data_IF_903011928239
#
_entry.id   IF_903011928239
#
_cell.length_a   1.000
_cell.length_b   1.000
_cell.length_c   1.000
_cell.angle_alpha   90.00
_cell.angle_beta   90.00
_cell.angle_gamma   90.00
#
_symmetry.space_group_name_H-M   'P 1'
#
loop_
_entity.id
_entity.type
_entity.pdbx_description
1 polymer ?
#
# COMPACT_ATOMS: atom_id res chain seq x y z
N UNK A 1 -43.62 -42.55 -49.59
CA UNK A 1 -43.09 -40.91 -48.90
C UNK A 1 -42.16 -41.25 -48.03
N UNK A 2 -41.04 -42.34 -48.13
CA UNK A 2 -40.57 -43.06 -46.80
C UNK A 2 -38.28 -42.82 -47.22
N UNK A 3 -38.42 -42.35 -48.32
CA UNK A 3 -36.85 -42.38 -49.49
C UNK A 3 -36.52 -40.89 -48.79
N UNK A 4 -37.52 -40.11 -49.19
CA UNK A 4 -36.82 -38.83 -49.15
C UNK A 4 -36.50 -37.86 -47.64
N UNK A 5 -37.76 -38.49 -46.71
CA UNK A 5 -37.04 -38.07 -45.34
C UNK A 5 -35.83 -38.83 -44.31
N UNK A 6 -35.54 -39.61 -45.00
CA UNK A 6 -34.27 -40.59 -44.68
C UNK A 6 -33.19 -40.04 -45.25
N UNK A 7 -33.00 -39.42 -46.25
CA UNK A 7 -31.97 -38.48 -46.68
C UNK A 7 -31.91 -36.87 -45.98
N UNK A 8 -33.08 -36.61 -46.07
CA UNK A 8 -32.85 -35.65 -44.94
C UNK A 8 -32.04 -35.61 -43.87
N UNK A 9 -32.95 -36.64 -42.69
CA UNK A 9 -32.02 -37.05 -41.41
C UNK A 9 -30.47 -37.62 -41.73
N UNK A 10 -30.00 -37.84 -42.47
CA UNK A 10 -28.53 -38.17 -43.16
C UNK A 10 -27.70 -36.91 -43.56
N UNK A 11 -28.42 -35.92 -44.09
CA UNK A 11 -27.84 -34.80 -44.50
C UNK A 11 -27.75 -33.74 -43.42
N UNK A 12 -28.55 -34.01 -42.13
CA UNK A 12 -28.75 -33.30 -40.91
C UNK A 12 -27.78 -33.98 -40.02
N UNK A 13 -27.65 -35.58 -39.87
CA UNK A 13 -26.50 -36.14 -39.20
C UNK A 13 -24.88 -35.69 -39.66
N UNK A 14 -25.06 -35.64 -41.30
CA UNK A 14 -24.00 -34.87 -41.59
C UNK A 14 -23.18 -33.88 -41.46
N UNK A 15 -24.18 -32.69 -41.39
CA UNK A 15 -23.89 -31.08 -41.14
C UNK A 15 -23.60 -30.77 -39.36
N UNK A 16 -24.48 -31.95 -38.87
CA UNK A 16 -24.13 -31.66 -37.24
C UNK A 16 -22.62 -32.41 -36.97
N UNK A 17 -22.54 -33.36 -37.78
CA UNK A 17 -20.82 -34.16 -37.83
C UNK A 17 -19.70 -33.13 -37.79
N UNK A 18 -20.21 -32.55 -39.43
CA UNK A 18 -19.03 -31.30 -39.72
C UNK A 18 -19.19 -30.21 -38.74
N UNK A 19 -20.18 -29.75 -37.75
CA UNK A 19 -19.70 -28.62 -36.99
C UNK A 19 -19.53 -29.03 -35.64
N UNK A 20 -19.29 -30.39 -35.64
CA UNK A 20 -18.56 -31.00 -34.26
C UNK A 20 -16.97 -31.30 -34.93
N UNK A 21 -16.53 -31.28 -36.04
CA UNK A 21 -15.33 -31.14 -36.48
C UNK A 21 -14.48 -29.97 -36.74
N UNK A 22 -15.79 -29.01 -36.49
CA UNK A 22 -14.90 -28.09 -36.56
C UNK A 22 -14.16 -26.92 -34.97
N UNK A 23 -14.62 -27.83 -34.26
CA UNK A 23 -13.81 -27.25 -33.37
C UNK A 23 -12.27 -27.30 -33.93
N UNK A 24 -11.88 -25.87 -33.80
CA UNK A 24 -10.67 -25.41 -33.64
C UNK A 24 -9.66 -25.92 -32.93
N UNK A 25 -8.68 -26.60 -33.33
CA UNK A 25 -7.80 -26.50 -32.54
C UNK A 25 -7.40 -25.56 -31.74
N UNK A 26 -7.07 -25.25 -30.71
CA UNK A 26 -6.55 -24.75 -29.80
C UNK A 26 -5.11 -24.76 -29.69
N UNK A 27 -4.30 -23.76 -31.12
CA UNK A 27 -3.02 -23.93 -30.84
C UNK A 27 -2.41 -23.09 -29.53
N UNK A 28 -2.42 -24.36 -28.41
CA UNK A 28 -2.31 -23.94 -27.29
C UNK A 28 -0.36 -24.42 -27.79
N UNK A 29 0.26 -23.36 -28.41
CA UNK A 29 1.56 -23.44 -27.89
C UNK A 29 2.05 -23.16 -26.79
N UNK A 30 2.65 -24.33 -25.98
CA UNK A 30 3.12 -24.40 -25.05
C UNK A 30 4.57 -22.86 -24.68
N UNK A 31 3.56 -22.49 -24.18
CA UNK A 31 4.78 -20.81 -24.21
C UNK A 31 5.89 -21.61 -22.88
N UNK A 32 7.11 -21.65 -23.45
CA UNK A 32 8.05 -21.91 -22.84
C UNK A 32 8.55 -20.80 -21.86
N UNK A 33 8.79 -21.02 -20.51
CA UNK A 33 9.07 -20.38 -19.76
C UNK A 33 9.83 -19.47 -20.28
N UNK A 34 10.80 -18.31 -20.05
CA UNK A 34 11.26 -17.48 -19.73
C UNK A 34 12.05 -16.82 -18.77
N UNK A 35 13.24 -17.04 -18.07
CA UNK A 35 13.21 -15.76 -16.71
C UNK A 35 13.54 -14.65 -17.27
N UNK A 36 13.16 -13.52 -16.26
CA UNK A 36 13.33 -12.37 -16.77
C UNK A 36 13.38 -11.66 -14.79
N UNK A 37 13.60 -10.74 -15.22
CA UNK A 37 14.19 -9.33 -13.96
C UNK A 37 12.87 -9.10 -13.64
N UNK A 38 12.70 -8.77 -12.40
CA UNK A 38 11.59 -8.06 -11.58
C UNK A 38 12.28 -6.90 -10.60
N UNK A 39 11.63 -5.94 -11.03
CA UNK A 39 12.28 -4.94 -10.33
C UNK A 39 10.90 -4.11 -9.71
N UNK A 40 10.82 -3.41 -8.47
CA UNK A 40 10.31 -2.74 -7.90
C UNK A 40 10.97 -1.53 -7.12
N UNK A 41 10.14 -0.29 -7.52
CA UNK A 41 10.79 1.01 -7.57
C UNK A 41 9.87 1.92 -7.22
N UNK A 42 10.02 3.10 -6.30
CA UNK A 42 8.92 4.63 -5.75
C UNK A 42 10.01 5.23 -5.81
N UNK A 43 9.54 6.43 -6.19
CA UNK A 43 10.21 8.39 -6.09
C UNK A 43 9.48 8.78 -5.98
N UNK A 44 9.80 9.86 -4.80
CA UNK A 44 8.76 11.02 -4.47
C UNK A 44 9.07 12.31 -4.51
N UNK A 45 8.51 13.09 -5.02
CA UNK A 45 8.55 14.74 -5.24
C UNK A 45 9.47 15.36 -4.02
N UNK A 46 10.13 16.23 -4.14
CA UNK A 46 10.62 17.35 -3.28
C UNK A 46 11.27 16.31 -2.41
N UNK A 47 11.53 14.94 -2.28
CA UNK A 47 12.92 14.68 -1.37
C UNK A 47 13.38 13.46 -2.12
N UNK A 48 14.86 13.50 -1.91
CA UNK A 48 15.97 12.07 -1.69
C UNK A 48 14.85 11.28 -1.98
N UNK A 49 15.55 10.24 -2.24
CA UNK A 49 14.66 8.80 -1.98
C UNK A 49 14.98 8.21 -1.04
N UNK A 50 13.46 7.76 -0.81
CA UNK A 50 13.48 7.72 0.69
C UNK A 50 13.07 5.71 0.48
N UNK A 51 12.91 5.16 -0.34
CA UNK A 51 12.78 3.89 -0.77
C UNK A 51 13.49 2.97 -1.65
N UNK A 52 13.95 1.61 -1.03
CA UNK A 52 14.86 0.67 -1.54
C UNK A 52 14.12 0.35 -3.02
N UNK A 53 15.29 0.63 -4.04
CA UNK A 53 14.83 -0.92 -4.86
C UNK A 53 14.98 -2.07 -4.64
N UNK A 54 14.37 -2.92 -4.95
CA UNK A 54 13.91 -4.51 -4.84
C UNK A 54 14.23 -5.03 -6.31
N UNK A 55 15.38 -5.84 -6.35
CA UNK A 55 15.66 -7.14 -7.93
C UNK A 55 15.61 -8.47 -7.27
N UNK A 56 14.74 -8.91 -7.92
CA UNK A 56 14.43 -10.34 -8.01
C UNK A 56 14.77 -11.08 -9.45
N UNK A 57 14.27 -12.33 -9.74
CA UNK A 57 13.79 -13.07 -11.01
C UNK A 57 12.94 -13.86 -10.85
N UNK A 58 12.37 -14.27 -11.68
CA UNK A 58 10.98 -15.30 -11.58
C UNK A 58 12.01 -16.84 -11.97
N UNK A 59 10.66 -17.16 -11.23
CA UNK A 59 10.96 -18.71 -11.55
C UNK A 59 10.07 -19.80 -12.05
N UNK A 60 10.63 -20.64 -13.05
CA UNK A 60 9.44 -21.40 -13.04
C UNK A 60 8.50 -22.43 -12.19
N UNK A 61 7.74 -22.92 -12.41
CA UNK A 61 6.41 -23.25 -11.52
C UNK A 61 6.96 -24.90 -10.81
N UNK A 62 7.62 -25.55 -11.32
CA UNK A 62 8.42 -26.56 -11.10
C UNK A 62 9.99 -26.67 -11.11
N UNK A 63 10.36 -25.59 -10.84
CA UNK A 63 11.97 -25.42 -10.60
C UNK A 63 11.85 -25.06 -9.33
N UNK A 64 12.75 -26.18 -8.40
CA UNK A 64 13.08 -26.70 -6.93
C UNK A 64 14.03 -25.36 -6.49
N UNK A 65 13.69 -24.18 -6.36
CA UNK A 65 13.76 -23.18 -6.00
C UNK A 65 13.45 -22.25 -4.27
N UNK A 66 14.10 -22.02 -3.71
CA UNK A 66 14.02 -21.08 -2.51
C UNK A 66 13.45 -19.96 -2.72
N UNK A 67 12.33 -19.45 -2.47
CA UNK A 67 12.33 -17.99 -3.10
C UNK A 67 13.31 -16.55 -2.09
N UNK A 68 13.74 -17.34 -1.25
CA UNK A 68 15.38 -16.42 -1.15
C UNK A 68 16.49 -16.55 -1.99
N UNK A 69 16.39 -17.34 -2.77
CA UNK A 69 17.81 -17.48 -4.32
C UNK A 69 16.94 -16.75 -5.50
N UNK A 70 16.15 -16.13 -5.37
CA UNK A 70 15.79 -15.29 -6.20
C UNK A 70 15.96 -14.00 -6.18
N UNK A 71 16.41 -13.57 -5.05
CA UNK A 71 17.00 -12.32 -4.72
C UNK A 71 18.19 -11.93 -5.48
N UNK A 72 18.54 -10.80 -6.02
CA UNK A 72 19.86 -10.52 -6.96
C UNK A 72 20.71 -9.37 -6.19
N UNK A 73 21.60 -9.91 -5.63
CA UNK A 73 22.07 -8.97 -4.79
C UNK A 73 24.08 -8.31 -5.24
N UNK A 74 23.95 -8.40 -6.76
CA UNK A 74 24.85 -8.18 -7.32
C UNK A 74 24.54 -7.25 -8.99
N UNK A 75 23.47 -6.41 -8.66
CA UNK A 75 23.07 -5.98 -10.06
C UNK A 75 23.32 -4.40 -9.48
N UNK A 76 23.88 -3.45 -10.79
CA UNK A 76 24.14 -2.27 -11.10
C UNK A 76 22.77 -1.61 -11.04
N UNK A 77 22.60 -1.12 -10.35
CA UNK A 77 21.52 -0.20 -10.14
C UNK A 77 21.88 1.52 -9.70
N UNK A 78 20.77 2.33 -10.86
CA UNK A 78 20.54 3.62 -10.78
C UNK A 78 19.23 4.44 -11.55
N UNK A 79 19.39 5.41 -10.78
CA UNK A 79 18.39 6.35 -11.23
C UNK A 79 18.99 7.56 -11.96
N UNK A 80 18.08 7.61 -13.17
CA UNK A 80 19.02 8.89 -13.90
C UNK A 80 17.64 10.22 -14.21
N UNK A 81 18.05 10.96 -14.15
CA UNK A 81 17.15 12.13 -13.94
C UNK A 81 17.76 12.97 -15.63
N UNK A 82 16.46 12.64 -16.57
CA UNK A 82 16.31 12.57 -17.83
C UNK A 82 16.66 14.13 -18.12
N UNK A 83 16.32 15.51 -17.53
CA UNK A 83 16.13 16.37 -17.34
C UNK A 83 17.89 17.04 -17.04
N UNK A 84 18.60 16.68 -16.62
CA UNK A 84 19.63 17.02 -16.33
C UNK A 84 20.85 16.03 -16.60
N UNK A 85 21.33 14.81 -16.46
CA UNK A 85 21.57 13.76 -16.87
C UNK A 85 22.40 13.30 -15.85
N UNK A 86 21.67 13.61 -14.36
CA UNK A 86 22.74 13.52 -13.09
C UNK A 86 21.87 11.73 -12.80
N UNK A 87 23.18 11.57 -12.10
CA UNK A 87 23.17 9.79 -12.01
C UNK A 87 23.16 9.68 -10.32
N UNK A 88 22.00 8.89 -9.81
CA UNK A 88 22.09 8.63 -8.53
C UNK A 88 22.65 6.79 -8.32
N UNK A 89 23.59 6.53 -8.02
CA UNK A 89 23.98 5.38 -8.14
C UNK A 89 22.87 4.54 -6.59
N UNK A 90 22.97 3.44 -6.84
CA UNK A 90 22.37 2.48 -5.58
C UNK A 90 23.78 1.60 -5.39
N UNK A 91 23.32 1.06 -3.81
CA UNK A 91 24.20 0.07 -3.24
C UNK A 91 23.14 -1.28 -2.76
N UNK A 92 23.63 -2.17 -2.74
CA UNK A 92 23.27 -3.25 -2.31
C UNK A 92 23.05 -3.97 -0.49
N UNK A 93 21.91 -3.50 -0.02
CA UNK A 93 21.79 -4.32 1.39
C UNK A 93 21.74 -5.76 1.61
N UNK A 94 21.61 -6.40 0.87
CA UNK A 94 21.30 -7.52 0.94
C UNK A 94 19.90 -8.24 0.65
N UNK A 95 19.36 -9.41 0.63
CA UNK A 95 18.26 -10.08 -0.07
C UNK A 95 17.25 -8.88 -1.41
N UNK A 96 18.06 -8.79 -2.32
CA UNK A 96 17.89 -7.98 -3.34
C UNK A 96 17.61 -6.61 -3.01
N UNK A 97 17.78 -5.92 -1.91
CA UNK A 97 17.69 -4.40 -2.19
C UNK A 97 18.39 -3.56 -2.00
N UNK A 98 18.23 -2.61 -2.81
CA UNK A 98 19.08 -1.51 -2.86
C UNK A 98 18.61 -0.30 -3.00
N UNK A 99 19.66 0.69 -2.37
CA UNK A 99 19.43 2.06 -1.52
C UNK A 99 20.65 3.21 -2.06
N UNK A 100 20.32 4.25 -2.46
CA UNK A 100 21.38 4.89 -2.19
C UNK A 100 22.88 5.34 -1.81
N UNK A 101 22.60 4.64 -0.46
CA UNK A 101 23.50 4.74 1.04
C UNK A 101 23.69 3.49 1.15
N UNK A 102 24.69 3.36 2.04
CA UNK A 102 25.16 2.41 3.07
C UNK A 102 25.65 2.83 4.74
N UNK A 103 25.81 1.82 5.42
CA UNK A 103 26.77 2.01 6.54
C UNK A 103 28.23 2.55 6.54
N UNK A 104 28.34 2.20 5.39
CA UNK A 104 29.74 2.26 4.93
C UNK A 104 30.15 3.36 4.28
N UNK A 105 29.03 4.45 3.07
CA UNK A 105 29.75 5.25 2.53
C UNK A 105 29.83 6.26 3.02
N UNK A 106 30.89 6.91 2.76
CA UNK A 106 31.44 8.24 2.96
C UNK A 106 30.51 9.62 2.94
N UNK A 107 30.74 10.55 3.45
CA UNK A 107 30.15 11.85 3.73
C UNK A 107 30.38 12.54 1.72
N UNK A 108 30.88 12.54 0.92
CA UNK A 108 30.37 12.95 -0.23
C UNK A 108 29.26 11.42 -1.13
N UNK A 109 28.78 11.06 -0.94
CA UNK A 109 28.07 9.68 -0.92
C UNK A 109 26.68 10.18 -0.54
N UNK A 110 27.26 10.50 1.03
CA UNK A 110 25.84 10.96 1.56
C UNK A 110 25.14 12.95 1.21
N UNK A 111 26.40 13.48 0.76
CA UNK A 111 25.59 14.66 0.65
C UNK A 111 25.30 14.69 -1.26
N UNK A 112 25.99 13.95 -1.82
CA UNK A 112 25.01 13.66 -2.75
C UNK A 112 23.69 13.15 -3.36
N UNK A 113 23.48 11.84 -2.19
CA UNK A 113 22.12 11.36 -2.23
C UNK A 113 21.27 12.51 -1.59
N UNK A 114 21.94 13.43 -0.58
CA UNK A 114 20.77 14.14 0.24
C UNK A 114 20.53 15.43 -0.87
N UNK A 115 21.49 15.59 -1.64
CA UNK A 115 20.90 16.66 -2.80
C UNK A 115 20.68 16.39 -4.07
N UNK A 116 20.64 14.88 -4.13
CA UNK A 116 19.70 14.33 -5.27
C UNK A 116 18.29 14.20 -4.37
N UNK A 117 17.44 15.72 -5.04
CA UNK A 117 16.05 15.55 -4.77
C UNK A 117 15.02 15.67 -5.90
N UNK A 118 14.44 14.86 -5.98
CA UNK A 118 13.54 14.45 -6.67
C UNK A 118 12.60 15.60 -7.79
N UNK A 119 12.68 16.20 -8.67
CA UNK A 119 11.73 17.49 -8.92
C UNK A 119 10.39 16.73 -9.68
N UNK A 120 9.11 17.30 -9.28
CA UNK A 120 7.82 17.16 -9.44
C UNK A 120 8.07 17.90 -11.33
N UNK A 121 7.30 17.11 -12.25
CA UNK A 121 7.33 17.43 -13.49
C UNK A 121 8.82 16.27 -14.07
N UNK A 122 9.44 16.28 -13.62
CA UNK A 122 10.79 15.78 -14.43
C UNK A 122 10.38 14.32 -14.40
N UNK A 123 10.72 13.56 -15.51
CA UNK A 123 10.96 12.64 -16.11
C UNK A 123 12.21 11.77 -15.22
N UNK A 124 12.11 10.39 -14.71
CA UNK A 124 13.00 9.53 -14.37
C UNK A 124 13.19 8.51 -14.77
N UNK A 125 14.50 7.79 -14.99
CA UNK A 125 14.75 6.24 -15.59
C UNK A 125 15.55 5.59 -14.34
N UNK A 126 14.84 4.67 -14.03
CA UNK A 126 15.68 3.18 -13.51
C UNK A 126 15.82 1.88 -14.68
N UNK A 127 17.35 2.09 -13.78
CA UNK A 127 18.11 1.09 -15.04
C UNK A 127 18.62 -0.01 -14.04
N UNK A 128 18.42 -1.00 -13.99
CA UNK A 128 19.50 -2.50 -13.54
C UNK A 128 19.39 -3.50 -14.24
N UNK A 129 21.16 -3.61 -14.35
CA UNK A 129 22.07 -4.40 -14.66
C UNK A 129 22.24 -5.93 -14.17
N UNK A 130 22.10 -6.75 -14.57
CA UNK A 130 22.50 -8.01 -13.91
C UNK A 130 23.87 -8.55 -14.16
N UNK A 131 24.58 -9.11 -13.78
CA UNK A 131 25.60 -9.17 -13.83
C UNK A 131 26.03 -10.28 -15.29
N UNK A 132 24.85 -10.88 -15.29
CA UNK A 132 24.55 -12.03 -16.36
C UNK A 132 24.57 -11.02 -17.85
N UNK A 133 24.32 -9.74 -17.85
CA UNK A 133 24.14 -8.81 -18.77
C UNK A 133 22.35 -8.58 -19.31
N UNK A 134 21.95 -8.85 -18.43
CA UNK A 134 20.43 -9.00 -18.98
C UNK A 134 19.97 -7.41 -18.13
N UNK A 135 19.63 -6.50 -19.00
CA UNK A 135 18.98 -5.09 -18.25
C UNK A 135 17.94 -5.02 -18.79
N UNK A 136 17.18 -4.42 -17.42
CA UNK A 136 15.71 -3.92 -17.91
C UNK A 136 15.78 -2.42 -17.47
N UNK A 137 14.69 -1.27 -18.05
CA UNK A 137 14.86 0.03 -18.22
C UNK A 137 13.69 0.35 -17.80
N UNK A 138 13.06 1.04 -16.80
CA UNK A 138 11.68 1.53 -17.00
C UNK A 138 11.78 3.10 -16.58
N UNK A 139 11.11 3.87 -17.15
CA UNK A 139 10.86 5.66 -17.06
C UNK A 139 9.70 5.56 -16.17
N UNK A 140 9.25 6.76 -15.37
CA UNK A 140 8.19 7.21 -14.96
C UNK A 140 8.60 9.34 -15.18
N UNK A 141 6.89 9.57 -14.98
CA UNK A 141 7.08 10.91 -15.05
C UNK A 141 6.80 11.56 -13.54
N UNK A 142 7.12 12.59 -12.96
CA UNK A 142 6.68 12.77 -11.36
C UNK A 142 5.71 13.64 -11.61
N UNK A 143 4.35 13.60 -11.01
CA UNK A 143 3.38 14.35 -10.97
C UNK A 143 3.82 15.81 -10.40
N UNK A 144 3.21 16.83 -11.27
CA UNK A 144 3.89 18.12 -11.07
C UNK A 144 2.99 18.89 -9.30
N UNK A 145 2.04 18.58 -8.96
CA UNK A 145 2.02 19.21 -7.59
C UNK A 145 0.63 17.90 -6.83
N UNK A 146 0.19 18.27 -6.10
CA UNK A 146 -0.89 17.55 -5.35
C UNK A 146 -1.85 18.66 -4.00
N UNK A 147 -2.63 19.24 -4.79
CA UNK A 147 -3.86 20.31 -3.95
C UNK A 147 -4.63 19.36 -3.49
N UNK A 148 -4.99 19.86 -1.90
CA UNK A 148 -5.84 19.01 -1.02
C UNK A 148 -6.48 20.44 -0.05
N UNK A 149 -7.85 19.91 -0.19
CA UNK A 149 -8.76 20.52 1.47
C UNK A 149 -9.50 20.02 1.93
N UNK A 150 -9.85 20.58 3.20
CA UNK A 150 -11.35 20.05 3.98
C UNK A 150 -11.91 19.90 3.48
N UNK A 151 -12.90 19.00 3.16
CA UNK A 151 -14.47 18.46 2.40
C UNK A 151 -15.32 18.81 3.79
N UNK A 152 -16.62 19.57 3.66
CA UNK A 152 -17.59 19.38 4.44
C UNK A 152 -18.18 18.53 3.86
N UNK A 153 -18.41 17.68 4.18
CA UNK A 153 -19.66 16.59 4.14
C UNK A 153 -20.55 16.66 4.31
N UNK A 154 -21.35 17.59 5.36
CA UNK A 154 -22.49 17.83 6.13
C UNK A 154 -23.14 16.91 6.69
N UNK A 155 -24.15 16.14 6.10
CA UNK A 155 -24.58 15.45 7.51
C UNK A 155 -24.59 14.06 6.91
N UNK A 156 -24.36 12.97 7.86
CA UNK A 156 -24.83 11.79 7.46
C UNK A 156 -26.20 11.00 8.34
N UNK A 157 -26.77 9.77 7.57
CA UNK A 157 -27.55 9.33 8.52
C UNK A 157 -27.48 8.21 8.90
N UNK A 158 -27.40 7.81 10.16
CA UNK A 158 -27.55 6.48 10.96
C UNK A 158 -28.03 5.11 10.26
N UNK A 159 -27.87 3.83 10.26
CA UNK A 159 -28.97 3.09 10.24
C UNK A 159 -30.50 3.29 11.06
N UNK A 160 -30.49 3.88 12.28
CA UNK A 160 -31.66 3.98 12.92
C UNK A 160 -31.98 4.96 12.87
N UNK A 161 -31.79 5.68 11.64
CA UNK A 161 -32.32 7.04 11.35
C UNK A 161 -31.45 8.27 11.96
N UNK A 162 -31.17 8.35 12.95
CA UNK A 162 -30.23 9.62 13.79
C UNK A 162 -29.28 10.10 12.51
N UNK A 163 -29.66 11.21 12.86
CA UNK A 163 -28.68 12.37 11.53
C UNK A 163 -27.37 12.94 12.56
N UNK A 164 -26.47 12.72 12.15
CA UNK A 164 -24.73 13.14 12.43
C UNK A 164 -24.67 14.05 11.59
N UNK A 165 -24.44 15.27 12.32
CA UNK A 165 -22.83 16.44 11.67
C UNK A 165 -21.84 15.82 11.13
N UNK A 166 -20.83 15.50 10.36
CA UNK A 166 -19.22 15.13 9.95
C UNK A 166 -18.83 16.20 9.89
N UNK A 167 -17.59 16.27 11.30
CA UNK A 167 -16.52 16.94 11.01
C UNK A 167 -15.52 17.44 10.47
N UNK A 168 -15.25 18.67 10.07
CA UNK A 168 -13.90 19.34 9.71
C UNK A 168 -12.83 19.23 9.97
N UNK A 169 -11.78 18.81 9.25
CA UNK A 169 -10.44 19.28 9.95
C UNK A 169 -9.15 19.65 8.96
N UNK A 170 -8.41 20.05 10.38
CA UNK A 170 -7.15 21.25 9.50
C UNK A 170 -6.28 20.11 8.88
N UNK A 171 -6.11 20.19 7.72
CA UNK A 171 -5.18 19.15 7.06
C UNK A 171 -3.74 19.85 6.27
N UNK A 172 -3.64 21.26 6.97
CA UNK A 172 -2.49 22.24 6.73
C UNK A 172 -1.52 22.43 7.61
N UNK A 173 -1.74 21.64 8.90
CA UNK A 173 -1.00 21.14 9.98
C UNK A 173 0.94 20.87 9.78
N UNK A 174 0.72 20.13 8.49
CA UNK A 174 2.14 20.08 7.60
C UNK A 174 2.62 20.77 6.77
N UNK A 175 2.44 21.90 6.64
CA UNK A 175 2.62 22.36 5.31
C UNK A 175 4.12 22.95 4.93
N UNK A 176 4.96 22.53 4.12
CA UNK A 176 6.38 22.65 3.45
C UNK A 176 7.31 21.97 4.41
N UNK A 177 6.81 21.01 5.57
CA UNK A 177 7.72 20.24 5.81
C UNK A 177 9.16 19.20 4.78
N UNK A 178 10.43 19.85 5.51
CA UNK A 178 11.34 19.44 4.72
C UNK A 178 12.45 18.09 5.12
N UNK A 179 12.61 17.34 4.54
CA UNK A 179 13.63 15.72 4.62
C UNK A 179 13.77 15.81 6.15
N UNK A 180 14.52 16.44 6.52
CA UNK A 180 15.04 16.99 7.98
C UNK A 180 13.94 16.88 9.03
N UNK A 181 13.46 17.44 8.78
CA UNK A 181 12.25 17.62 9.83
C UNK A 181 11.10 16.46 9.52
N UNK A 182 10.89 15.89 8.49
CA UNK A 182 9.77 14.35 8.36
C UNK A 182 11.24 13.72 9.44
N UNK A 183 12.22 13.61 8.68
CA UNK A 183 12.93 12.47 9.84
C UNK A 183 13.08 12.60 11.44
N UNK A 184 13.09 13.86 12.25
CA UNK A 184 12.50 14.22 12.84
C UNK A 184 10.79 13.68 13.65
N UNK A 185 10.50 14.03 12.85
CA UNK A 185 8.70 13.84 13.12
C UNK A 185 8.67 12.37 13.15
N UNK A 186 9.36 11.36 12.43
CA UNK A 186 9.17 9.86 12.77
C UNK A 186 10.05 9.65 13.64
N UNK A 187 11.09 9.84 14.11
CA UNK A 187 11.98 9.80 15.08
C UNK A 187 11.29 10.07 16.50
N UNK A 188 10.91 11.06 16.82
CA UNK A 188 9.82 11.77 18.20
C UNK A 188 8.81 12.17 17.86
N UNK A 189 7.98 11.45 17.49
CA UNK A 189 6.44 12.45 16.71
C UNK A 189 6.03 13.45 17.97
N UNK A 190 5.80 12.87 19.47
CA UNK A 190 5.11 13.59 20.45
C UNK A 190 5.97 15.16 20.64
N UNK A 191 7.20 14.96 20.96
CA UNK A 191 7.91 15.84 21.01
C UNK A 191 8.03 16.93 20.06
N UNK A 192 8.41 16.27 18.78
CA UNK A 192 8.38 17.21 17.76
C UNK A 192 6.82 18.35 17.91
N UNK A 193 5.46 17.36 17.37
CA UNK A 193 4.29 18.38 17.39
C UNK A 193 4.91 19.35 18.35
N UNK A 194 5.30 18.95 19.84
CA UNK A 194 5.14 19.98 21.04
C UNK A 194 5.92 21.21 20.73
N UNK A 195 7.21 20.65 19.88
CA UNK A 195 8.29 21.60 20.25
C UNK A 195 7.66 23.23 19.22
N UNK A 196 7.42 22.40 18.33
CA UNK A 196 7.15 23.46 17.22
C UNK A 196 5.32 23.66 17.32
N UNK A 197 5.33 23.32 17.88
CA UNK A 197 3.33 24.18 18.48
C UNK A 197 2.69 23.82 17.32
N UNK A 198 2.38 22.46 16.87
CA UNK A 198 1.51 21.47 15.70
C UNK A 198 0.08 21.76 16.49
N UNK A 199 -0.46 22.45 15.51
CA UNK A 199 -2.04 22.05 15.66
C UNK A 199 -2.64 21.19 15.37
N UNK A 200 -3.33 20.02 16.31
CA UNK A 200 -3.24 18.29 15.68
C UNK A 200 -4.78 18.41 15.66
N UNK A 201 -6.01 18.30 15.13
CA UNK A 201 -7.19 18.04 15.47
C UNK A 201 -7.23 16.31 16.09
N UNK A 202 -8.46 16.54 16.49
CA UNK A 202 -8.47 15.17 17.06
C UNK A 202 -9.88 14.46 16.71
N UNK A 203 -10.17 13.02 16.27
CA UNK A 203 -11.37 12.39 15.41
C UNK A 203 -11.45 11.34 16.88
N UNK A 204 -12.82 11.00 17.00
CA UNK A 204 -13.31 10.20 18.02
C UNK A 204 -13.47 8.73 17.24
N UNK A 205 -12.34 7.66 17.59
CA UNK A 205 -13.07 6.69 17.15
C UNK A 205 -14.22 6.05 17.78
N UNK A 206 -15.12 5.04 17.36
CA UNK A 206 -16.72 4.78 17.96
C UNK A 206 -16.74 3.52 17.05
N UNK A 207 -16.77 2.53 18.39
CA UNK A 207 -18.04 1.78 17.61
C UNK A 207 -19.56 1.62 17.67
N UNK A 208 -19.79 0.57 17.04
CA UNK A 208 -21.31 0.23 16.95
C UNK A 208 -21.65 0.09 15.20
N UNK A 209 -22.74 0.09 15.01
CA UNK A 209 -24.06 0.06 13.61
C UNK A 209 -23.24 1.12 12.65
N UNK A 210 -23.45 2.49 13.31
CA UNK A 210 -23.33 3.54 12.56
C UNK A 210 -21.72 3.04 11.90
N UNK A 211 -20.72 3.24 13.31
CA UNK A 211 -19.55 3.71 12.53
C UNK A 211 -18.62 2.99 12.20
N UNK A 212 -18.96 1.68 12.43
CA UNK A 212 -18.08 0.49 12.51
C UNK A 212 -18.32 -0.77 11.53
N UNK A 213 -19.39 -0.67 11.25
CA UNK A 213 -19.97 -1.61 10.22
C UNK A 213 -19.81 -1.98 8.87
N UNK A 214 -19.49 -0.87 8.06
CA UNK A 214 -19.16 -1.34 6.42
C UNK A 214 -17.61 -0.13 6.26
N UNK A 215 -18.11 -0.13 4.80
CA UNK A 215 -17.38 0.96 4.21
C UNK A 215 -18.11 2.36 3.49
N UNK A 216 -19.54 1.91 4.28
CA UNK A 216 -20.36 2.92 3.79
C UNK A 216 -20.88 3.49 5.60
N UNK A 217 -20.25 3.70 6.35
CA UNK A 217 -20.21 3.63 7.93
C UNK A 217 -19.89 5.23 8.24
N UNK A 218 -20.49 5.83 8.80
CA UNK A 218 -20.06 7.46 9.40
C UNK A 218 -19.04 7.89 9.32
N UNK A 219 -18.66 8.91 8.24
CA UNK A 219 -17.19 9.39 8.09
C UNK A 219 -16.76 10.09 9.30
N UNK A 220 -15.43 10.11 9.61
CA UNK A 220 -14.65 11.00 10.87
C UNK A 220 -15.01 12.45 10.32
N UNK A 221 -14.30 12.52 9.08
CA UNK A 221 -14.12 13.89 7.98
C UNK A 221 -13.93 13.31 6.73
N UNK A 222 -14.04 14.50 5.82
CA UNK A 222 -13.86 14.80 4.55
C UNK A 222 -12.33 15.16 4.15
N UNK A 223 -11.74 14.59 2.93
CA UNK A 223 -10.95 15.39 2.43
C UNK A 223 -10.93 15.15 0.57
N UNK A 224 -10.48 16.57 0.08
CA UNK A 224 -10.81 16.97 -1.20
C UNK A 224 -9.55 17.28 -2.08
N UNK A 225 -9.50 16.75 -3.40
CA UNK A 225 -8.57 16.76 -4.38
C UNK A 225 -8.25 16.59 -5.33
N UNK A 226 -7.62 17.20 -6.67
CA UNK A 226 -7.62 17.54 -7.77
C UNK A 226 -7.86 16.31 -8.58
N UNK A 227 -8.81 15.26 -8.36
CA UNK A 227 -9.30 13.94 -9.16
C UNK A 227 -8.85 13.88 -10.32
N UNK A 228 -9.67 14.95 -10.95
CA UNK A 228 -9.17 15.13 -12.67
C UNK A 228 -7.84 15.12 -13.26
N UNK A 229 -6.74 15.76 -12.22
CA UNK A 229 -5.68 15.32 -12.81
C UNK A 229 -4.61 14.15 -12.46
N UNK A 230 -5.16 13.17 -11.72
CA UNK A 230 -4.73 12.12 -11.33
C UNK A 230 -5.68 10.75 -11.46
N UNK A 231 -4.91 9.69 -12.33
CA UNK A 231 -5.74 8.61 -12.32
C UNK A 231 -6.25 7.75 -10.81
N UNK A 232 -4.86 7.89 -10.01
CA UNK A 232 -5.38 7.15 -8.74
C UNK A 232 -4.17 7.74 -7.60
N UNK A 233 -5.31 8.03 -6.58
CA UNK A 233 -4.29 8.75 -5.46
C UNK A 233 -4.60 7.29 -4.22
N UNK A 234 -3.04 6.73 -4.12
CA UNK A 234 -2.74 5.96 -2.92
C UNK A 234 -2.33 6.52 -0.97
N UNK A 235 -3.54 6.96 -0.10
CA UNK A 235 -3.76 6.86 0.47
C UNK A 235 -3.07 6.06 2.06
N UNK A 236 -1.91 6.37 2.44
CA UNK A 236 -1.42 6.08 3.52
C UNK A 236 -1.55 6.51 4.99
N UNK A 237 -2.10 5.58 5.93
CA UNK A 237 -1.89 6.13 7.22
C UNK A 237 -0.96 5.07 7.79
N UNK A 238 -0.26 6.24 8.29
CA UNK A 238 1.18 5.83 9.25
C UNK A 238 0.91 5.97 10.88
N UNK A 239 0.85 5.10 11.67
CA UNK A 239 0.59 5.40 13.00
C UNK A 239 1.49 5.42 13.88
N UNK A 240 1.89 6.98 14.26
CA UNK A 240 3.30 6.95 14.76
C UNK A 240 3.70 6.30 16.05
N UNK A 241 2.53 6.14 16.86
CA UNK A 241 2.70 5.24 18.04
C UNK A 241 2.45 3.68 17.94
N UNK A 242 2.56 3.05 16.71
CA UNK A 242 1.87 1.51 17.08
C UNK A 242 2.69 0.65 17.46
N UNK A 243 3.79 0.54 18.11
CA UNK A 243 4.60 0.40 18.76
C UNK A 243 4.70 0.49 20.24
N UNK A 244 3.60 1.23 20.64
CA UNK A 244 3.26 1.12 22.50
C UNK A 244 2.87 0.29 22.62
N UNK A 245 3.64 -0.32 23.53
CA UNK A 245 3.76 -1.79 24.54
C UNK A 245 2.97 -0.65 25.70
N UNK A 246 1.83 -2.04 26.51
CA UNK A 246 1.89 -1.51 27.84
C UNK A 246 1.12 -2.95 28.25
N UNK A 247 0.64 -2.81 29.39
CA UNK A 247 -0.25 -3.91 30.07
C UNK A 247 -2.09 -4.07 29.43
N UNK A 248 -2.35 -5.44 29.36
CA UNK A 248 -3.49 -5.66 29.30
C UNK A 248 -4.45 -4.96 29.94
N UNK A 249 -5.81 -4.49 29.07
CA UNK A 249 -6.81 -3.57 29.99
C UNK A 249 -7.19 -4.38 30.74
N UNK A 250 -7.59 -4.09 32.24
CA UNK A 250 -8.75 -4.56 33.33
C UNK A 250 -10.22 -5.06 32.31
N UNK A 251 -10.68 -5.99 32.88
CA UNK A 251 -12.33 -6.28 32.62
C UNK A 251 -12.54 -6.83 33.76
N UNK A 252 -13.86 -6.14 34.35
CA UNK A 252 -14.81 -6.70 35.25
C UNK A 252 -15.36 -7.78 35.44
N UNK A 253 -15.77 -7.93 34.07
CA UNK A 253 -16.50 -8.95 33.27
C UNK A 253 -15.75 -10.33 32.82
N UNK A 254 -14.29 -10.80 33.15
CA UNK A 254 -13.56 -11.42 32.26
C UNK A 254 -13.26 -12.72 33.35
N UNK A 255 -13.53 -14.00 32.82
CA UNK A 255 -13.27 -14.98 33.82
C UNK A 255 -11.70 -15.55 33.86
N UNK A 256 -11.10 -14.43 32.65
CA UNK A 256 -8.98 -14.79 33.21
C UNK A 256 -8.87 -13.71 34.22
N UNK A 257 -8.43 -14.09 35.67
CA UNK A 257 -7.79 -13.20 36.47
C UNK A 257 -6.73 -13.28 36.60
N UNK A 258 -5.98 -11.84 37.11
CA UNK A 258 -4.58 -11.78 37.32
C UNK A 258 -4.73 -11.46 39.13
N UNK A 259 -3.76 -12.10 39.57
CA UNK A 259 -3.96 -12.48 41.07
C UNK A 259 -3.94 -10.99 42.02
N UNK A 260 -3.18 -9.25 41.75
CA UNK A 260 -3.16 -8.50 41.88
C UNK A 260 -4.11 -7.39 41.45
N UNK A 261 -4.35 -7.52 40.16
CA UNK A 261 -5.30 -6.48 39.59
C UNK A 261 -6.79 -6.75 38.99
N UNK A 262 -7.18 -8.15 39.51
CA UNK A 262 -8.52 -8.57 38.72
C UNK A 262 -8.58 -9.07 37.19
N UNK A 263 -10.26 -9.05 37.71
CA UNK A 263 -9.91 -9.59 35.53
C UNK A 263 -9.58 -9.07 34.23
N UNK A 264 -8.94 -9.45 33.48
CA UNK A 264 -8.68 -8.76 32.04
C UNK A 264 -8.73 -9.32 30.85
N UNK A 265 -8.56 -8.57 29.92
CA UNK A 265 -8.78 -8.86 28.52
C UNK A 265 -7.04 -9.47 27.93
N UNK A 266 -7.47 -10.87 28.10
CA UNK A 266 -6.31 -11.71 27.36
C UNK A 266 -6.42 -11.38 25.92
N UNK A 267 -5.30 -10.70 25.20
CA UNK A 267 -5.38 -10.81 23.93
C UNK A 267 -4.41 -11.60 23.56
N UNK A 268 -3.51 -11.83 23.85
CA UNK A 268 -2.32 -12.67 23.59
C UNK A 268 -2.49 -14.23 23.60
N UNK A 269 -4.15 -14.64 24.67
CA UNK A 269 -4.29 -15.96 25.42
C UNK A 269 -3.00 -16.71 25.88
N UNK A 270 -2.27 -16.03 26.70
CA UNK A 270 -1.77 -16.57 27.17
C UNK A 270 -2.05 -17.09 28.60
N UNK A 271 -3.10 -16.49 29.12
CA UNK A 271 -4.06 -16.85 30.86
C UNK A 271 -3.12 -15.41 31.98
N UNK A 272 -1.92 -14.65 31.33
CA UNK A 272 -1.42 -14.08 32.04
C UNK A 272 -1.57 -12.96 31.44
N UNK A 273 -1.61 -11.59 32.68
CA UNK A 273 -1.88 -10.07 31.91
C UNK A 273 -0.70 -10.13 31.72
N UNK A 274 -0.35 -9.65 30.98
CA UNK A 274 0.95 -9.22 30.57
C UNK A 274 0.94 -7.77 28.84
N UNK A 275 1.75 -7.91 28.35
CA UNK A 275 2.51 -6.68 27.90
C UNK A 275 1.54 -6.95 26.19
N UNK A 276 1.04 -5.95 25.41
CA UNK A 276 0.04 -5.97 24.27
C UNK A 276 0.45 -3.94 23.77
N UNK A 277 0.70 -4.28 22.48
CA UNK A 277 -0.06 -3.05 21.90
C UNK A 277 -1.18 -2.10 22.43
N UNK A 278 -0.80 -1.19 23.78
CA UNK A 278 -1.98 -0.78 24.00
C UNK A 278 -2.90 0.64 22.99
N UNK A 279 -1.84 1.12 22.14
CA UNK A 279 -2.43 1.72 20.92
C UNK A 279 -3.39 1.12 19.81
N UNK A 280 -3.59 -0.29 19.62
CA UNK A 280 -4.38 -1.25 18.87
C UNK A 280 -5.62 -0.71 18.70
N UNK A 281 -6.54 -0.93 17.82
CA UNK A 281 -7.64 -0.95 18.13
C UNK A 281 -8.40 -2.68 17.82
N UNK A 282 -8.78 -2.72 18.97
CA UNK A 282 -8.85 -4.22 19.16
C UNK A 282 -10.77 -3.95 18.80
N UNK A 283 -10.92 -4.95 17.91
CA UNK A 283 -12.64 -5.44 17.31
C UNK A 283 -12.31 -6.44 16.92
N UNK A 284 -13.22 -7.33 17.46
CA UNK A 284 -13.77 -8.62 16.85
C UNK A 284 -14.71 -8.84 16.20
N UNK A 285 -16.01 -8.25 16.16
CA UNK A 285 -16.94 -7.83 15.33
C UNK A 285 -16.95 -8.59 14.24
N UNK A 286 -17.94 -9.43 13.80
CA UNK A 286 -17.90 -9.86 12.28
C UNK A 286 -17.94 -8.29 11.08
N UNK A 287 -18.23 -7.28 11.20
CA UNK A 287 -17.93 -6.20 10.63
C UNK A 287 -16.74 -5.99 10.35
N UNK A 288 -15.70 -5.83 11.33
CA UNK A 288 -14.41 -5.70 11.82
C UNK A 288 -13.53 -7.01 10.53
N UNK A 289 -13.82 -8.29 11.09
CA UNK A 289 -12.91 -9.04 10.60
C UNK A 289 -13.53 -9.24 8.90
N UNK A 290 -14.80 -8.86 8.49
CA UNK A 290 -14.56 -8.84 6.99
C UNK A 290 -13.70 -7.77 6.28
N UNK A 291 -13.64 -6.58 6.78
CA UNK A 291 -12.97 -5.47 6.19
C UNK A 291 -12.04 -5.57 6.48
N UNK A 292 -11.54 -5.29 7.95
CA UNK A 292 -10.01 -5.56 7.96
C UNK A 292 -9.43 -7.14 8.21
N UNK A 293 -10.01 -8.26 8.20
CA UNK A 293 -9.36 -9.89 8.52
C UNK A 293 -9.39 -10.09 10.03
N UNK A 294 -8.35 -10.92 10.29
CA UNK A 294 -8.17 -11.05 11.70
C UNK A 294 -6.49 -10.29 11.53
N UNK A 295 -6.22 -10.33 13.27
CA UNK A 295 -5.70 -9.98 13.36
C UNK A 295 -4.43 -10.94 12.73
N UNK A 296 -2.96 -10.20 12.60
CA UNK A 296 -1.85 -11.05 12.55
C UNK A 296 -1.45 -11.28 13.87
N UNK A 297 -0.39 -12.10 14.37
CA UNK A 297 0.20 -12.27 15.83
C UNK A 297 1.61 -12.54 15.59
N UNK A 298 2.34 -11.76 16.54
CA UNK A 298 3.41 -12.13 17.02
C UNK A 298 4.45 -13.20 17.58
N UNK A 299 5.65 -13.49 18.20
CA UNK A 299 6.31 -14.81 17.87
C UNK A 299 5.82 -15.37 19.58
N UNK A 300 5.02 -13.82 20.51
CA UNK A 300 4.63 -14.43 21.63
C UNK A 300 2.81 -14.07 21.69
N UNK A 301 2.41 -14.70 20.23
CA UNK A 301 1.07 -13.95 19.93
C UNK A 301 0.28 -12.85 20.65
N UNK A 302 1.33 -11.86 20.41
CA UNK A 302 0.27 -10.55 20.58
C UNK A 302 -0.14 -10.37 19.33
N UNK A 303 -1.36 -9.77 19.18
CA UNK A 303 -1.87 -9.25 17.40
C UNK A 303 -1.68 -7.81 17.69
N UNK A 304 -1.02 -7.46 15.92
CA UNK A 304 -1.33 -6.38 15.71
C UNK A 304 -1.58 -6.23 14.37
N UNK A 305 -1.52 -5.02 13.63
CA UNK A 305 -1.74 -4.59 12.15
C UNK A 305 -0.81 -4.47 11.81
N UNK A 306 -0.37 -4.26 10.53
CA UNK A 306 0.19 -3.85 9.57
C UNK A 306 0.12 -2.12 9.37
N UNK A 307 1.46 -1.91 9.54
CA UNK A 307 1.40 -0.47 9.60
C UNK A 307 2.59 0.65 8.81
N UNK A 308 2.18 0.69 7.66
CA UNK A 308 0.95 1.47 7.52
C UNK A 308 -0.44 0.92 6.90
N UNK A 309 -1.57 1.40 7.24
CA UNK A 309 -2.78 0.82 6.41
C UNK A 309 -2.44 1.96 5.17
N UNK A 310 -3.01 0.92 4.05
CA UNK A 310 -2.71 1.50 2.73
C UNK A 310 -4.37 1.17 1.96
N UNK A 311 -4.94 2.49 1.05
CA UNK A 311 -5.76 2.41 0.33
C UNK A 311 -5.60 3.07 -1.04
N UNK A 312 -6.38 2.84 -2.25
CA UNK A 312 -6.47 3.42 -3.58
C UNK A 312 -7.52 3.71 -4.06
N UNK A 313 -7.80 5.49 -4.26
CA UNK A 313 -8.96 5.95 -4.71
C UNK A 313 -9.01 6.69 -5.74
N UNK A 314 -10.15 6.70 -6.65
CA UNK A 314 -10.13 7.52 -7.67
C UNK A 314 -10.71 8.82 -7.52
N UNK A 315 -11.87 9.12 -7.14
CA UNK A 315 -13.05 10.24 -6.78
C UNK A 315 -12.71 10.57 -5.72
N UNK A 316 -12.76 12.32 -5.80
CA UNK A 316 -12.89 13.22 -4.41
C UNK A 316 -14.27 13.98 -4.34
N UNK A 317 -14.79 14.09 -3.13
CA UNK A 317 -14.33 14.08 -1.91
C UNK A 317 -14.00 12.71 -1.51
N UNK A 318 -13.24 12.05 -0.96
CA UNK A 318 -13.06 11.15 -0.17
C UNK A 318 -13.48 11.21 1.62
N UNK A 319 -14.53 10.42 1.77
CA UNK A 319 -14.86 10.50 3.05
C UNK A 319 -13.70 9.10 3.63
N UNK A 320 -13.17 9.85 4.67
CA UNK A 320 -12.26 9.18 5.56
C UNK A 320 -12.95 8.53 6.60
N UNK A 321 -12.87 7.22 7.13
CA UNK A 321 -13.44 6.43 7.86
C UNK A 321 -12.64 5.73 9.09
N UNK A 322 -13.68 5.15 9.74
CA UNK A 322 -12.91 4.34 10.71
C UNK A 322 -11.86 2.84 10.06
N UNK A 323 -12.11 2.10 8.46
CA UNK A 323 -11.34 1.72 7.89
C UNK A 323 -9.84 1.91 7.74
N UNK A 324 -9.63 3.54 7.66
CA UNK A 324 -8.20 3.92 7.89
C UNK A 324 -7.49 3.85 8.66
N UNK A 325 -8.15 3.53 10.31
CA UNK A 325 -7.14 3.75 11.43
C UNK A 325 -7.12 2.08 11.88
N UNK A 326 -5.86 2.00 11.75
CA UNK A 326 -5.75 0.36 12.93
C UNK A 326 -5.41 0.60 14.64
N UNK A 327 -4.66 2.16 15.00
CA UNK A 327 -4.14 2.53 15.91
C UNK A 327 -4.71 3.42 16.37
N UNK A 328 -5.09 3.97 17.53
CA UNK A 328 -4.98 4.97 18.72
C UNK A 328 -3.87 5.91 18.33
N UNK A 329 -3.88 7.20 19.06
CA UNK A 329 -2.90 7.96 18.96
C UNK A 329 -2.84 8.89 17.55
N UNK A 330 -1.42 9.25 17.50
CA UNK A 330 -0.85 10.57 16.26
C UNK A 330 -0.81 9.69 14.88
N UNK A 331 -1.52 10.06 14.06
CA UNK A 331 -1.72 9.47 12.72
C UNK A 331 -1.10 10.29 12.18
N UNK A 332 -0.09 9.80 10.97
CA UNK A 332 0.49 10.73 10.12
C UNK A 332 -0.20 9.94 8.95
N UNK A 333 -1.17 11.28 8.07
CA UNK A 333 -1.83 10.57 6.63
C UNK A 333 -0.84 11.19 5.47
N UNK A 334 -0.81 10.56 4.80
CA UNK A 334 0.19 10.62 3.43
C UNK A 334 -1.41 10.24 2.35
N UNK A 335 -1.38 11.47 1.18
CA UNK A 335 -1.87 11.19 0.05
C UNK A 335 -0.94 11.32 -0.94
N UNK A 336 -1.09 10.62 -2.30
CA UNK A 336 0.09 10.33 -2.74
C UNK A 336 -0.61 10.78 -4.29
N UNK A 337 -0.22 11.46 -4.80
CA UNK A 337 -0.85 11.46 -6.69
C UNK A 337 0.47 10.41 -6.86
N UNK A 338 -0.21 9.79 -7.80
CA UNK A 338 0.81 8.54 -8.39
C UNK A 338 0.80 8.72 -10.56
N UNK A 339 1.94 8.55 -10.63
CA UNK A 339 2.29 8.00 -11.56
C UNK A 339 1.24 7.58 -12.62
N UNK A 340 1.05 7.51 -13.97
CA UNK A 340 0.20 6.66 -14.44
C UNK A 340 0.98 4.78 -14.66
N UNK A 341 1.64 4.74 -14.53
CA UNK A 341 2.73 4.00 -14.49
C UNK A 341 2.12 3.07 -13.20
N UNK A 342 1.62 3.54 -12.26
CA UNK A 342 1.26 3.25 -11.06
C UNK A 342 -0.43 2.83 -11.68
N UNK A 343 -0.85 3.11 -11.75
CA UNK A 343 -2.52 2.97 -12.20
C UNK A 343 -2.01 1.56 -13.50
N UNK A 344 -1.72 2.21 -14.39
CA UNK A 344 -1.18 0.90 -15.45
C UNK A 344 -1.28 -0.57 -14.67
N UNK A 345 0.22 -0.53 -13.70
CA UNK A 345 0.57 -1.73 -13.17
C UNK A 345 -1.03 -2.98 -12.57
N UNK A 346 -1.57 -1.69 -11.57
CA UNK A 346 -2.45 -2.00 -10.92
C UNK A 346 -3.83 -2.26 -11.48
N UNK A 347 -4.24 -1.90 -12.61
CA UNK A 347 -5.44 -2.45 -13.45
C UNK A 347 -4.84 -3.43 -14.32
N UNK A 348 -3.84 -3.80 -13.99
CA UNK A 348 -3.30 -5.23 -14.66
C UNK A 348 -2.99 -6.21 -14.19
N UNK A 349 -4.15 -6.56 -12.30
CA UNK A 349 -4.73 -7.14 -11.82
C UNK A 349 -3.03 -7.76 -10.99
N UNK A 350 -2.69 -6.85 -10.54
CA UNK A 350 -1.00 -7.72 -9.84
C UNK A 350 -1.55 -8.11 -8.63
N UNK A 351 -2.44 -7.92 -8.24
CA UNK A 351 -3.13 -8.86 -7.26
C UNK A 351 -3.73 -10.36 -7.14
N UNK A 352 -3.52 -10.78 -8.75
CA UNK A 352 -3.84 -11.98 -9.21
C UNK A 352 -5.46 -12.71 -8.68
N UNK A 353 -6.10 -11.92 -8.65
CA UNK A 353 -7.46 -11.97 -8.96
C UNK A 353 -7.69 -13.10 -10.60
N UNK A 354 -7.14 -12.95 -10.77
CA UNK A 354 -7.31 -13.58 -12.56
C UNK A 354 -5.74 -14.10 -12.94
N UNK A 355 -5.55 -15.64 -12.63
CA UNK A 355 -4.52 -16.58 -12.66
C UNK A 355 -4.18 -16.27 -13.80
N UNK A 356 -4.35 -16.07 -14.92
CA UNK A 356 -4.01 -16.20 -16.68
C UNK A 356 -3.21 -14.50 -16.94
N UNK A 357 -3.66 -13.71 -16.06
CA UNK A 357 -3.07 -12.40 -16.57
C UNK A 357 -1.68 -12.06 -15.84
N UNK A 358 -0.41 -11.66 -16.62
CA UNK A 358 0.40 -10.96 -16.19
C UNK A 358 0.34 -9.93 -15.84
N UNK A 359 0.62 -9.27 -14.51
CA UNK A 359 0.47 -7.63 -14.36
C UNK A 359 1.28 -7.15 -15.40
N UNK A 360 0.73 -5.86 -15.76
CA UNK A 360 1.86 -5.02 -16.97
C UNK A 360 2.72 -4.55 -16.20
N UNK A 361 3.57 -4.33 -16.98
CA UNK A 361 5.09 -3.94 -16.21
C UNK A 361 5.64 -2.80 -17.32
N UNK A 362 6.22 -1.36 -16.84
CA UNK A 362 6.90 -0.10 -17.43
C UNK A 362 8.54 -0.50 -17.23
N UNK A 363 8.66 -1.58 -17.24
CA UNK A 363 10.43 -2.35 -17.66
C UNK A 363 10.15 -2.76 -18.76
N UNK A 364 11.39 -2.28 -19.58
CA UNK A 364 11.87 -3.10 -21.03
C UNK A 364 12.11 -4.23 -20.98
N UNK A 365 11.01 -5.51 -21.06
CA UNK A 365 11.80 -6.64 -21.14
C UNK A 365 11.89 -7.08 -19.87
N UNK A 366 11.08 -6.72 -19.04
CA UNK A 366 11.02 -6.89 -17.42
C UNK A 366 9.90 -7.05 -16.88
N UNK A 367 9.72 -7.38 -15.78
CA UNK A 367 8.93 -7.33 -14.72
C UNK A 367 8.95 -6.67 -13.37
N UNK A 368 7.61 -5.88 -12.76
CA UNK A 368 7.53 -5.18 -11.87
C UNK A 368 7.11 -3.52 -12.05
N UNK A 369 7.08 -2.94 -11.44
CA UNK A 369 7.23 -1.14 -11.60
C UNK A 369 7.55 -0.62 -10.80
N UNK A 370 8.15 0.51 -12.14
CA UNK A 370 9.18 1.78 -11.35
C UNK A 370 7.97 3.14 -11.27
N UNK A 371 7.80 3.29 -10.34
CA UNK A 371 6.54 4.61 -10.88
C UNK A 371 6.85 6.10 -9.50
N UNK A 372 6.74 6.92 -9.83
CA UNK A 372 6.55 8.23 -9.19
C UNK A 372 5.21 8.49 -8.52
N UNK A 373 5.23 9.61 -7.31
CA UNK A 373 4.53 10.41 -6.81
C UNK A 373 5.00 11.97 -5.96
N UNK A 374 3.85 12.63 -6.32
CA UNK A 374 3.70 13.99 -5.47
C UNK A 374 2.97 13.79 -4.14
N UNK A 375 3.20 14.23 -2.92
CA UNK A 375 2.59 13.43 -1.45
C UNK A 375 2.28 14.85 -0.63
N UNK A 376 1.34 14.73 -0.13
CA UNK A 376 0.65 15.55 0.48
C UNK A 376 0.85 14.83 1.94
N UNK A 377 0.74 15.62 3.31
CA UNK A 377 1.11 14.89 4.46
C UNK A 377 0.46 15.96 5.56
N UNK A 378 -0.67 15.78 6.18
CA UNK A 378 -0.68 16.42 7.48
C UNK A 378 -1.19 14.98 8.82
N UNK A 379 -1.43 15.48 10.21
CA UNK A 379 -1.07 14.94 11.19
C UNK A 379 -2.83 15.28 11.58
N UNK A 380 -3.02 13.83 12.04
CA UNK A 380 -4.61 13.71 12.71
C UNK A 380 -4.13 13.16 14.46
N UNK A 381 -4.76 12.91 15.56
CA UNK A 381 -5.05 12.48 16.42
C UNK A 381 -6.52 11.78 16.22
N UNK A 382 -6.07 10.41 16.61
CA UNK A 382 -7.37 9.52 16.96
C UNK A 382 -7.63 8.99 18.24
N UNK A 383 -8.44 9.45 18.81
CA UNK A 383 -8.98 9.25 20.14
C UNK A 383 -9.95 7.85 20.35
N UNK A 384 -9.97 7.65 21.61
CA UNK A 384 -10.81 6.62 21.77
C UNK A 384 -12.28 7.31 22.78
N UNK A 385 -13.09 6.35 22.50
CA UNK A 385 -14.47 6.95 23.09
C UNK A 385 -14.63 6.98 24.31
#
# INVERSE_FOLDING_TARGET
MGVLDMNQKFLQIIVLCSLLFQSCSFEDSEKSYEERLVVFGSISANLPVIDTVLVSKTAEINEDINASQLWINNADVKLIDDSTGSILRYYNLGSGRYFPITDTSGIQTYDKYLNFVIRPGSTYKLVVISEMGDSVIATTTVPTEMNMRSADLGQYVCPDGTVLPVDSIDIKNLENLSFAELMQLYANPINYVSENNINVDSVVYRFGECYTKSFASYPMFGVDFDSENYETIKILTYALEANKIGLEPLDTLSSILDPDSGGFFDYNFNGIRDSVLVNLIYDTTLGFRIWKGQYPRLTNNIPYRINPWQWNIEEAPTPIMWLYFDYYGLQLMTFKATSESYFNYFSGDPVGQNIYLLPDSNFEDGLGVFYSSNEYRFLLNVVRE
#
